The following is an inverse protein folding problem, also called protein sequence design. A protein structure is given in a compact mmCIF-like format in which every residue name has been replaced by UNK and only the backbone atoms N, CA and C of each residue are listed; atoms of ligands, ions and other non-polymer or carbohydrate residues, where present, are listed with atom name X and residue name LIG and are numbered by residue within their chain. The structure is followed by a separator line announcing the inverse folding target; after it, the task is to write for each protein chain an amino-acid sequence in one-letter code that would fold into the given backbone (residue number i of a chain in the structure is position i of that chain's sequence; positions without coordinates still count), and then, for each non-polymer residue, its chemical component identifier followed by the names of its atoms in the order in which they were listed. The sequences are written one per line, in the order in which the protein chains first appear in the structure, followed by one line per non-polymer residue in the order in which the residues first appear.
data_IF_894982987951
#
_entry.id   IF_894982987951
#
_cell.length_a   1.000
_cell.length_b   1.000
_cell.length_c   1.000
_cell.angle_alpha   90.00
_cell.angle_beta   90.00
_cell.angle_gamma   90.00
#
_symmetry.space_group_name_H-M   'P 1'
#
loop_
_entity.id
_entity.type
_entity.pdbx_description
1 polymer ?
#
# COMPACT_ATOMS: atom_id res chain seq x y z
N UNK A 1 4.80 5.28 -18.03
CA UNK A 1 4.69 6.54 -16.63
C UNK A 1 3.63 5.67 -15.90
N UNK A 2 5.31 4.86 -15.18
CA UNK A 2 4.69 4.02 -14.05
C UNK A 2 5.07 4.97 -12.91
N UNK A 3 5.52 6.08 -12.91
CA UNK A 3 6.17 7.19 -11.20
C UNK A 3 4.79 7.85 -10.68
N UNK A 4 4.01 8.07 -11.07
CA UNK A 4 3.22 9.27 -10.26
C UNK A 4 2.36 8.48 -9.14
N UNK A 5 2.44 7.44 -8.98
CA UNK A 5 1.08 6.90 -7.84
C UNK A 5 2.23 6.99 -6.39
N UNK A 6 3.77 7.12 -6.78
CA UNK A 6 4.89 6.32 -5.75
C UNK A 6 5.13 7.46 -4.89
N UNK A 7 5.36 8.73 -5.40
CA UNK A 7 5.51 9.83 -4.74
C UNK A 7 4.44 10.48 -3.59
N UNK A 8 3.07 9.50 -3.82
CA UNK A 8 1.81 10.27 -3.28
C UNK A 8 1.63 10.03 -1.96
N UNK A 9 2.41 8.52 -1.28
CA UNK A 9 2.36 8.15 0.05
C UNK A 9 3.34 8.76 0.78
N UNK A 10 4.43 8.40 0.03
CA UNK A 10 5.78 8.49 1.17
C UNK A 10 5.32 10.46 1.88
N UNK A 11 5.71 11.22 1.47
CA UNK A 11 4.75 12.59 1.74
C UNK A 11 4.06 12.69 3.14
N UNK A 12 3.08 11.99 2.87
CA UNK A 12 1.61 11.71 3.86
C UNK A 12 2.34 10.90 5.21
N UNK A 13 3.23 9.72 4.87
CA UNK A 13 3.75 8.68 6.02
C UNK A 13 5.05 9.85 6.65
N UNK A 14 5.67 10.71 5.81
CA UNK A 14 6.17 11.30 6.34
C UNK A 14 5.94 12.53 7.71
N UNK A 15 5.07 13.04 7.03
CA UNK A 15 4.06 13.71 7.45
C UNK A 15 3.60 13.49 8.86
N UNK A 16 2.69 12.89 8.70
CA UNK A 16 2.31 11.60 9.91
C UNK A 16 3.28 11.26 10.95
N UNK A 17 4.32 11.18 10.44
CA UNK A 17 5.53 10.44 11.45
C UNK A 17 5.69 11.98 12.27
N UNK A 18 6.19 12.92 11.62
CA UNK A 18 5.93 14.32 12.09
C UNK A 18 5.32 14.50 13.34
N UNK A 19 3.96 14.56 12.75
CA UNK A 19 2.81 14.86 13.87
C UNK A 19 2.87 14.20 15.20
N UNK A 20 2.95 12.99 14.84
CA UNK A 20 2.83 11.78 15.79
C UNK A 20 4.27 12.18 16.94
N UNK A 21 5.44 12.53 16.78
CA UNK A 21 6.68 12.56 17.30
C UNK A 21 6.87 13.83 18.36
N UNK A 22 5.93 15.09 17.00
CA UNK A 22 6.02 16.80 17.77
C UNK A 22 4.88 16.47 18.50
N UNK A 23 3.96 15.39 18.53
CA UNK A 23 2.89 15.69 19.60
C UNK A 23 3.45 14.71 20.66
N UNK A 24 4.13 13.86 20.49
CA UNK A 24 5.02 13.06 21.78
C UNK A 24 6.21 13.60 22.35
N UNK A 25 6.54 15.15 21.75
CA UNK A 25 8.01 15.91 22.82
C UNK A 25 9.26 15.58 22.07
N UNK A 26 9.12 14.30 21.14
CA UNK A 26 10.09 14.11 20.45
C UNK A 26 10.77 14.64 18.98
N UNK A 27 11.19 15.53 19.37
CA UNK A 27 11.19 16.56 17.91
C UNK A 27 12.46 16.46 17.49
N UNK A 28 13.64 16.06 18.72
CA UNK A 28 14.78 15.62 17.84
C UNK A 28 15.44 14.56 16.84
N UNK A 29 14.19 13.47 17.24
CA UNK A 29 13.83 11.94 16.82
C UNK A 29 13.20 12.18 15.24
N UNK A 30 12.65 13.19 15.45
CA UNK A 30 11.56 13.58 14.11
C UNK A 30 12.90 13.11 12.48
N UNK A 31 13.95 13.37 12.66
CA UNK A 31 14.94 13.45 11.22
C UNK A 31 14.44 11.86 10.77
N UNK A 32 15.12 11.13 11.83
CA UNK A 32 14.83 9.81 12.31
C UNK A 32 13.75 8.78 11.89
N UNK A 33 13.05 9.48 12.40
CA UNK A 33 11.05 8.76 11.99
C UNK A 33 10.82 9.20 10.50
N UNK A 34 10.93 10.06 10.15
CA UNK A 34 10.77 10.69 8.92
C UNK A 34 11.62 9.38 7.77
N UNK A 35 12.86 9.57 8.07
CA UNK A 35 14.01 8.65 6.97
C UNK A 35 12.90 6.85 7.22
N UNK A 36 12.84 6.83 8.56
CA UNK A 36 12.54 5.46 8.43
C UNK A 36 11.01 5.32 7.74
N UNK A 37 9.76 6.20 8.04
CA UNK A 37 8.29 6.02 7.47
C UNK A 37 8.29 6.24 5.83
N UNK A 38 9.55 6.65 5.20
CA UNK A 38 9.76 6.65 4.19
C UNK A 38 10.83 6.13 3.24
N UNK A 39 11.92 5.37 3.99
CA UNK A 39 12.70 4.12 3.39
C UNK A 39 12.35 3.13 3.17
N UNK A 40 11.31 2.96 3.00
CA UNK A 40 10.43 1.44 3.48
C UNK A 40 9.93 1.23 1.47
N UNK A 41 9.55 2.66 0.99
CA UNK A 41 9.12 3.28 -0.28
C UNK A 41 9.95 3.09 -0.81
N UNK A 42 11.27 3.15 -0.77
CA UNK A 42 12.69 3.45 -2.01
C UNK A 42 12.73 1.44 -2.32
N UNK A 43 12.12 0.37 -2.09
CA UNK A 43 12.10 -0.27 -2.35
C UNK A 43 11.18 -0.59 -4.03
N UNK A 44 10.69 0.69 -4.60
CA UNK A 44 10.46 0.58 -5.98
C UNK A 44 11.58 0.52 -6.56
N UNK A 45 12.80 1.19 -6.30
CA UNK A 45 14.09 0.68 -7.32
C UNK A 45 14.34 -0.63 -7.48
N UNK A 46 13.46 -1.59 -7.00
CA UNK A 46 13.78 -3.38 -7.09
C UNK A 46 12.36 -3.86 -7.71
N UNK A 47 11.45 -2.86 -8.39
CA UNK A 47 9.79 -3.38 -8.94
C UNK A 47 10.78 -4.08 -10.58
N UNK A 48 11.54 -3.43 -11.33
CA UNK A 48 12.27 -3.42 -12.29
C UNK A 48 12.74 -5.12 -12.44
N UNK A 49 13.50 -5.44 -11.02
CA UNK A 49 13.72 -6.34 -10.90
C UNK A 49 13.01 -7.67 -10.84
N UNK A 50 11.98 -7.78 -10.49
CA UNK A 50 10.14 -8.75 -10.27
C UNK A 50 9.87 -9.05 -11.77
N UNK A 51 10.36 -7.42 -12.54
CA UNK A 51 9.66 -7.25 -13.60
C UNK A 51 10.42 -8.55 -14.84
N UNK A 52 11.77 -8.49 -14.75
CA UNK A 52 12.77 -9.40 -15.29
C UNK A 52 12.94 -11.05 -14.85
N UNK A 53 12.59 -11.16 -13.48
CA UNK A 53 12.58 -12.21 -12.77
C UNK A 53 11.54 -12.45 -11.84
N UNK A 54 10.25 -12.94 -12.65
CA UNK A 54 8.90 -13.05 -11.59
C UNK A 54 8.99 -13.73 -10.58
N UNK A 55 10.49 -14.97 -10.08
CA UNK A 55 10.25 -15.61 -9.14
C UNK A 55 10.61 -14.55 -7.62
N UNK A 56 11.16 -13.28 -7.98
CA UNK A 56 11.21 -12.00 -7.58
C UNK A 56 10.47 -11.27 -7.27
N UNK A 57 8.91 -11.29 -6.94
CA UNK A 57 8.08 -10.75 -7.40
C UNK A 57 7.88 -10.29 -5.72
N UNK A 58 8.12 -10.80 -4.75
CA UNK A 58 7.92 -10.50 -3.03
C UNK A 58 9.34 -9.32 -2.78
N UNK A 59 10.26 -8.48 -4.25
CA UNK A 59 11.05 -7.86 -3.58
C UNK A 59 10.30 -6.33 -4.71
N UNK A 60 9.24 -6.78 -5.18
CA UNK A 60 8.64 -5.12 -5.33
C UNK A 60 8.06 -4.75 -4.64
N UNK A 61 7.35 -3.51 -4.44
CA UNK A 61 6.89 -2.51 -3.65
C UNK A 61 5.60 -3.34 -3.17
N UNK A 62 5.57 -3.17 -1.95
CA UNK A 62 4.69 -3.53 -1.06
C UNK A 62 4.90 -4.97 -0.65
N UNK A 63 6.14 -5.65 -1.24
CA UNK A 63 6.46 -7.03 -0.84
C UNK A 63 6.87 -7.11 0.67
N UNK A 64 8.39 -7.90 0.36
CA UNK A 64 8.79 -8.14 1.99
C UNK A 64 9.47 -7.11 2.90
N UNK A 65 10.01 -6.25 1.98
CA UNK A 65 10.70 -4.57 2.48
C UNK A 65 9.28 -4.28 3.50
N UNK A 66 7.70 -4.44 2.82
CA UNK A 66 6.70 -4.41 4.01
C UNK A 66 6.00 -5.32 5.11
N UNK A 67 7.15 -5.70 5.22
CA UNK A 67 6.76 -6.97 6.51
C UNK A 67 7.67 -6.25 7.89
N UNK A 68 7.17 -6.77 9.15
CA UNK A 68 8.03 -6.47 10.32
C UNK A 68 9.04 -6.71 10.10
N UNK A 69 9.67 -8.21 9.54
CA UNK A 69 10.88 -8.56 9.34
C UNK A 69 12.05 -7.34 8.19
N UNK A 70 11.28 -6.99 7.22
CA UNK A 70 11.46 -5.76 6.27
C UNK A 70 12.25 -4.82 7.09
N UNK A 71 10.77 -4.44 7.58
CA UNK A 71 11.32 -2.93 8.37
C UNK A 71 12.34 -2.73 9.74
N UNK A 72 12.54 -4.15 10.20
CA UNK A 72 14.09 -4.24 11.05
C UNK A 72 15.10 -4.03 10.62
N UNK A 73 15.28 -5.10 9.50
CA UNK A 73 16.36 -5.17 8.27
C UNK A 73 16.51 -4.00 7.98
N UNK A 74 15.41 -2.71 7.28
CA UNK A 74 15.64 -1.72 6.57
C UNK A 74 16.05 -0.50 7.74
N UNK A 75 15.59 -0.34 8.73
CA UNK A 75 16.17 0.17 9.95
C UNK A 75 17.42 0.19 10.18
N UNK A 76 17.90 -1.19 10.52
CA UNK A 76 19.46 -1.33 10.84
C UNK A 76 20.15 -0.69 9.78
N UNK A 77 20.17 -0.88 8.49
CA UNK A 77 20.89 -0.67 7.36
C UNK A 77 20.03 0.60 7.04
N UNK A 78 19.35 1.47 7.11
CA UNK A 78 18.94 2.93 7.11
C UNK A 78 20.03 3.90 8.02
N UNK A 79 19.79 2.68 9.69
CA UNK A 79 20.98 3.73 10.90
C UNK A 79 22.28 2.97 10.75
N UNK A 80 22.75 1.78 9.95
CA UNK A 80 24.30 1.87 9.79
C UNK A 80 24.84 2.94 8.60
N UNK A 81 23.80 3.04 7.57
CA UNK A 81 24.67 4.14 6.77
C UNK A 81 24.39 5.37 7.23
N UNK A 82 23.69 5.99 8.45
CA UNK A 82 23.83 7.05 9.00
C UNK A 82 25.11 7.77 9.69
N UNK A 83 25.09 6.40 10.64
CA UNK A 83 26.59 6.26 11.35
C UNK A 83 27.71 6.29 9.79
N UNK A 84 27.78 5.66 9.02
CA UNK A 84 28.93 5.53 7.66
C UNK A 84 28.80 6.91 7.47
N UNK A 85 28.11 7.94 7.17
CA UNK A 85 27.74 9.15 6.60
C UNK A 85 28.44 10.32 7.45
N UNK A 86 28.21 10.02 8.79
CA UNK A 86 28.49 11.02 10.08
C UNK A 86 30.02 10.65 10.24
N UNK A 87 30.66 9.30 10.18
CA UNK A 87 32.28 9.07 10.11
C UNK A 87 32.94 9.38 9.16
N UNK A 88 31.81 9.32 7.97
CA UNK A 88 33.16 9.98 6.79
C UNK A 88 32.77 11.66 6.94
N UNK A 89 32.19 12.51 7.28
CA UNK A 89 32.55 13.75 7.44
C UNK A 89 30.76 14.49 6.74
N UNK A 90 29.99 13.74 6.10
CA UNK A 90 29.21 14.07 5.23
C UNK A 90 27.69 14.95 6.01
N UNK A 91 27.40 14.06 6.96
CA UNK A 91 26.94 14.49 8.19
C UNK A 91 27.82 15.35 9.29
N UNK A 92 26.86 16.05 10.06
CA UNK A 92 27.42 16.30 11.34
C UNK A 92 27.57 15.03 12.38
N UNK A 93 29.04 14.24 12.87
CA UNK A 93 28.74 13.57 13.99
C UNK A 93 28.14 13.38 14.71
N UNK A 94 28.02 14.88 15.57
CA UNK A 94 26.87 15.06 16.51
C UNK A 94 25.62 14.68 16.63
N UNK A 95 24.68 14.64 15.41
CA UNK A 95 23.59 13.67 15.11
C UNK A 95 23.52 12.62 15.40
N UNK A 96 23.98 11.28 14.77
CA UNK A 96 23.40 10.10 15.39
C UNK A 96 24.39 9.60 16.84
N UNK A 97 25.59 10.16 17.25
CA UNK A 97 26.24 10.47 18.82
C UNK A 97 24.71 10.84 19.63
N UNK A 98 24.35 11.98 19.52
CA UNK A 98 22.98 12.55 20.58
C UNK A 98 22.33 11.55 20.54
N UNK A 99 21.76 10.76 19.11
CA UNK A 99 20.36 10.14 19.24
C UNK A 99 20.58 8.66 19.48
N UNK A 100 22.20 7.85 19.44
CA UNK A 100 22.28 6.83 19.73
C UNK A 100 21.32 5.84 19.43
N UNK A 101 20.46 5.00 20.18
CA UNK A 101 19.49 3.75 20.41
C UNK A 101 18.62 4.42 20.01
N UNK A 102 18.00 5.75 20.41
CA UNK A 102 16.72 6.50 20.16
C UNK A 102 16.61 6.78 19.15
N UNK A 103 17.94 7.06 17.99
CA UNK A 103 17.87 7.70 16.94
C UNK A 103 17.37 6.04 15.60
N UNK A 104 17.93 5.28 16.32
CA UNK A 104 18.16 3.84 15.61
C UNK A 104 16.07 3.35 15.74
N UNK A 105 15.83 3.49 17.17
CA UNK A 105 14.51 2.77 17.52
C UNK A 105 13.35 3.65 16.86
N UNK A 106 13.74 5.47 16.70
CA UNK A 106 13.19 6.30 15.78
C UNK A 106 12.97 5.98 14.68
N UNK A 107 14.01 5.71 13.59
CA UNK A 107 13.69 5.29 12.01
C UNK A 107 12.91 3.65 12.17
N UNK A 108 13.21 2.75 13.40
CA UNK A 108 12.28 1.35 13.35
C UNK A 108 10.78 2.11 13.71
N UNK A 109 10.63 2.84 14.13
CA UNK A 109 9.35 3.52 14.75
C UNK A 109 8.15 4.08 13.59
N UNK A 110 9.21 4.71 12.46
CA UNK A 110 9.13 5.35 11.53
C UNK A 110 8.59 4.16 10.46
N UNK A 111 9.15 3.22 10.43
CA UNK A 111 9.20 2.34 9.35
C UNK A 111 8.09 1.00 9.99
N UNK A 112 7.60 0.99 10.99
CA UNK A 112 6.78 0.47 11.76
C UNK A 112 5.10 1.42 11.11
N UNK A 113 5.44 2.38 11.91
CA UNK A 113 4.32 3.58 11.32
C UNK A 113 3.88 3.18 9.82
N UNK A 114 4.56 3.00 9.08
CA UNK A 114 4.26 3.49 7.59
C UNK A 114 3.34 1.91 7.29
N UNK A 115 3.93 0.41 7.71
CA UNK A 115 3.14 -0.64 7.50
C UNK A 115 2.36 -0.57 8.49
N UNK A 116 1.74 0.40 9.57
CA UNK A 116 0.72 0.19 9.69
C UNK A 116 -0.64 0.89 9.52
N UNK A 117 0.35 2.45 8.88
CA UNK A 117 -0.89 3.13 7.92
C UNK A 117 -1.36 1.72 6.64
N UNK A 118 -0.15 0.82 5.59
CA UNK A 118 -0.23 0.42 4.88
C UNK A 118 -1.40 -0.45 5.09
N UNK A 119 -1.00 -1.28 6.49
CA UNK A 119 -2.16 -2.39 6.52
C UNK A 119 -3.75 -2.19 6.66
N UNK A 120 -4.16 -0.29 6.43
CA UNK A 120 -5.34 0.06 7.07
C UNK A 120 -6.07 0.13 5.65
N UNK A 121 -4.45 -0.43 4.10
CA UNK A 121 -5.54 0.27 3.28
C UNK A 121 -5.51 -1.30 2.44
N UNK A 122 -5.99 -0.89 0.69
CA UNK A 122 -5.95 -2.50 0.00
C UNK A 122 -5.21 -2.43 -1.15
N UNK A 123 -4.68 -3.30 -1.64
CA UNK A 123 -4.58 -4.47 -1.31
C UNK A 123 -4.55 -5.10 -0.27
N UNK A 124 -3.53 -4.22 0.62
CA UNK A 124 -2.74 -5.22 1.95
C UNK A 124 -1.23 -5.28 1.40
N UNK A 125 -0.40 -5.58 2.78
CA UNK A 125 0.85 -6.31 2.57
C UNK A 125 0.96 -7.35 3.19
N UNK A 126 2.23 -7.60 2.87
CA UNK A 126 2.60 -9.36 3.82
C UNK A 126 3.39 -8.81 5.06
N UNK A 127 2.62 -8.42 6.13
CA UNK A 127 3.16 -8.19 7.47
C UNK A 127 3.93 -9.14 8.01
N UNK A 128 3.84 -10.68 7.58
CA UNK A 128 5.10 -11.44 8.07
C UNK A 128 5.56 -12.38 7.60
N UNK A 129 5.86 -11.51 6.21
CA UNK A 129 6.95 -11.90 5.46
C UNK A 129 8.56 -12.22 5.60
N UNK A 130 9.34 -13.17 5.34
CA UNK A 130 9.59 -14.20 4.28
C UNK A 130 8.45 -15.53 5.14
N UNK A 131 8.29 -15.24 6.17
CA UNK A 131 7.42 -16.29 7.16
C UNK A 131 6.28 -16.69 6.40
N UNK A 132 5.14 -15.73 5.70
CA UNK A 132 4.05 -16.30 5.38
C UNK A 132 4.24 -15.09 4.31
N UNK A 133 3.61 -15.19 2.76
CA UNK A 133 3.34 -14.31 1.90
C UNK A 133 1.52 -13.52 2.00
N UNK A 134 1.63 -14.13 2.92
CA UNK A 134 -0.53 -13.29 3.30
C UNK A 134 -0.23 -11.97 3.15
N UNK A 135 -0.88 -11.66 2.40
CA UNK A 135 -1.59 -10.26 2.61
C UNK A 135 -2.39 -10.07 3.62
N UNK A 136 -2.13 -8.66 4.52
CA UNK A 136 -3.05 -8.34 5.65
C UNK A 136 -3.86 -7.11 5.31
N UNK A 137 -5.46 -6.98 5.32
CA UNK A 137 -5.23 -5.37 5.09
C UNK A 137 -6.69 -5.19 5.99
N UNK A 138 -6.87 -4.64 6.65
CA UNK A 138 -7.68 -3.78 7.58
C UNK A 138 -9.13 -3.36 6.39
N UNK A 139 -8.76 -2.60 4.98
CA UNK A 139 -9.90 -2.81 4.11
C UNK A 139 -10.51 -1.25 4.40
N UNK A 140 -9.69 -0.69 5.32
CA UNK A 140 -10.45 0.68 5.62
C UNK A 140 -10.02 2.29 4.55
N UNK A 141 -9.05 1.76 3.99
CA UNK A 141 -8.37 2.96 2.81
C UNK A 141 -8.28 2.24 1.49
N UNK A 142 -8.33 2.79 0.37
CA UNK A 142 -8.82 2.34 -0.98
C UNK A 142 -7.42 1.99 -1.53
N UNK A 143 -6.53 2.39 -1.08
CA UNK A 143 -4.29 2.43 -1.40
C UNK A 143 -4.19 3.89 -1.25
N UNK A 144 -3.14 4.16 -1.84
CA UNK A 144 -2.77 5.50 -1.57
C UNK A 144 -3.97 6.57 -1.88
N UNK A 145 -3.80 7.42 -0.90
CA UNK A 145 -4.83 8.67 -0.40
C UNK A 145 -4.71 9.59 -1.43
N UNK A 146 -5.17 10.29 -2.54
CA UNK A 146 -4.80 11.39 -3.16
C UNK A 146 -5.38 12.41 -2.58
N UNK A 147 -6.36 12.62 -1.48
CA UNK A 147 -6.59 13.52 -0.56
C UNK A 147 -5.60 13.96 0.15
N UNK A 148 -5.41 13.28 1.03
CA UNK A 148 -4.17 13.17 1.62
C UNK A 148 -2.42 13.70 1.12
N UNK A 149 -2.65 13.34 -0.10
CA UNK A 149 -1.39 13.86 -0.84
C UNK A 149 -1.47 15.04 -1.36
N UNK A 150 -2.67 15.33 -1.68
CA UNK A 150 -2.78 17.13 -1.92
C UNK A 150 -2.68 18.00 -0.82
N UNK A 151 -3.36 17.47 0.05
CA UNK A 151 -2.76 18.30 1.37
C UNK A 151 -1.57 18.30 1.44
N UNK A 152 -0.78 17.14 1.46
CA UNK A 152 0.76 17.31 2.13
C UNK A 152 1.54 18.54 1.23
N UNK A 153 1.03 17.96 -0.28
CA UNK A 153 1.50 19.11 -0.96
C UNK A 153 1.21 20.42 -1.25
N UNK A 154 -0.07 20.86 -0.63
CA UNK A 154 -0.28 22.09 -0.13
C UNK A 154 0.30 22.67 0.88
N UNK A 155 0.36 21.63 2.24
CA UNK A 155 1.34 22.64 2.84
C UNK A 155 2.66 22.94 2.58
N UNK A 156 3.27 21.83 2.22
CA UNK A 156 4.78 22.03 1.71
C UNK A 156 5.14 23.14 0.80
N UNK A 157 3.83 23.37 -0.15
CA UNK A 157 3.82 24.80 -1.14
C UNK A 157 3.42 25.89 -0.13
N UNK A 158 2.89 26.18 0.38
CA UNK A 158 2.24 27.41 1.92
C UNK A 158 3.50 27.34 2.38
N UNK A 159 4.07 26.38 2.89
CA UNK A 159 4.98 26.81 3.72
C UNK A 159 6.48 27.20 3.51
N UNK A 160 6.76 26.91 1.84
CA UNK A 160 8.01 27.07 1.11
C UNK A 160 7.57 28.41 0.32
N UNK A 161 6.64 29.13 0.24
CA UNK A 161 5.94 30.61 -0.31
C UNK A 161 5.91 31.26 0.92
N UNK A 162 6.31 30.87 2.30
CA UNK A 162 5.78 31.59 3.08
C UNK A 162 4.67 31.99 3.34
N UNK A 163 3.44 31.50 3.00
CA UNK A 163 2.32 31.80 3.37
C UNK A 163 1.91 31.91 4.74
N UNK A 164 2.56 30.61 5.16
CA UNK A 164 1.77 29.89 6.87
C UNK A 164 3.21 29.55 7.35
N UNK A 165 2.96 29.59 8.57
CA UNK A 165 4.26 28.96 9.45
C UNK A 165 4.00 27.56 9.34
N UNK A 166 4.87 26.68 9.24
CA UNK A 166 5.22 25.33 9.33
C UNK A 166 4.69 24.42 10.85
N UNK A 167 4.47 25.29 11.67
CA UNK A 167 3.71 24.55 12.72
C UNK A 167 1.90 24.58 12.59
N UNK A 168 1.64 25.79 11.95
CA UNK A 168 0.14 26.03 11.83
C UNK A 168 -0.49 25.11 10.41
N UNK A 169 0.12 25.16 9.57
CA UNK A 169 0.39 24.20 8.47
C UNK A 169 0.71 22.73 8.48
N UNK A 170 1.17 22.09 9.64
CA UNK A 170 1.39 20.91 10.53
C UNK A 170 -0.24 20.29 11.05
N UNK A 171 -0.23 21.53 11.93
CA UNK A 171 -1.61 21.22 12.87
C UNK A 171 -2.95 21.18 11.84
N UNK A 172 -2.94 22.03 10.85
CA UNK A 172 -4.21 21.58 9.97
C UNK A 172 -4.23 20.50 9.27
N UNK A 173 -3.07 20.04 8.59
CA UNK A 173 -2.51 18.81 8.02
C UNK A 173 -3.01 17.50 9.28
N UNK A 174 -2.66 17.99 10.49
CA UNK A 174 -3.37 16.64 11.01
C UNK A 174 -4.74 16.58 11.41
N UNK A 175 -5.20 18.06 11.50
CA UNK A 175 -6.86 17.90 11.76
C UNK A 175 -7.33 17.52 10.20
N UNK A 176 -6.95 17.78 9.09
CA UNK A 176 -7.42 17.20 8.00
C UNK A 176 -6.93 15.44 8.12
N UNK A 177 -5.76 15.17 8.97
CA UNK A 177 -5.62 12.84 8.41
C UNK A 177 -6.70 12.99 9.81
N UNK A 178 -7.10 13.54 10.83
CA UNK A 178 -7.72 12.90 11.93
C UNK A 178 -9.48 13.02 11.05
N UNK A 179 -9.50 14.22 10.63
CA UNK A 179 -10.99 14.17 10.10
C UNK A 179 -11.09 12.47 8.68
N UNK A 180 -10.26 12.66 7.67
CA UNK A 180 -10.12 11.66 6.81
C UNK A 180 -10.38 10.58 7.78
N UNK A 181 -9.34 10.18 8.32
CA UNK A 181 -9.63 8.71 9.35
C UNK A 181 -10.67 8.62 9.83
N UNK A 182 -11.42 9.28 10.41
CA UNK A 182 -12.60 9.42 11.18
C UNK A 182 -13.61 9.04 10.51
N UNK A 183 -13.70 9.52 9.15
CA UNK A 183 -14.77 9.39 7.77
C UNK A 183 -14.35 7.79 7.73
N UNK A 184 -13.46 7.71 7.51
CA UNK A 184 -12.83 6.36 6.52
C UNK A 184 -13.73 4.87 7.59
N UNK A 185 -13.16 5.26 8.72
CA UNK A 185 -13.55 4.49 9.59
C UNK A 185 -14.79 4.16 10.02
N UNK A 186 -15.59 5.69 10.23
CA UNK A 186 -17.06 5.51 10.47
C UNK A 186 -17.50 4.91 9.05
N UNK A 187 -17.26 5.12 7.80
CA UNK A 187 -17.83 4.24 6.83
C UNK A 187 -17.83 3.09 6.56
N UNK A 188 -16.26 2.52 6.86
CA UNK A 188 -16.30 1.41 7.04
C UNK A 188 -17.10 0.32 8.14
N UNK A 189 -17.42 1.24 9.35
CA UNK A 189 -18.08 0.41 10.36
C UNK A 189 -19.78 0.23 9.96
N UNK A 190 -20.13 1.29 9.21
CA UNK A 190 -20.98 1.26 8.93
C UNK A 190 -21.77 0.47 7.49
N UNK A 191 -20.81 0.48 6.31
CA UNK A 191 -21.10 -0.47 5.30
C UNK A 191 -20.97 -2.03 5.78
N UNK A 192 -19.72 -2.01 6.52
CA UNK A 192 -19.51 -3.57 7.44
C UNK A 192 -20.69 -3.98 8.23
N UNK A 193 -21.58 -3.76 8.86
CA UNK A 193 -22.67 -4.09 9.16
C UNK A 193 -23.69 -4.54 8.17
N UNK A 194 -23.79 -3.67 7.25
CA UNK A 194 -25.28 -3.57 6.08
C UNK A 194 -24.96 -4.37 4.84
N UNK A 195 -23.67 -4.61 4.51
CA UNK A 195 -23.59 -4.96 3.59
C UNK A 195 -22.63 -6.39 3.21
N UNK A 196 -23.49 -7.24 2.80
CA UNK A 196 -22.88 -9.01 3.16
C UNK A 196 -21.48 -8.88 1.97
N UNK A 197 -20.52 -10.01 2.27
CA UNK A 197 -19.28 -9.90 0.79
C UNK A 197 -17.95 -9.68 0.79
N UNK A 198 -17.51 -9.18 0.22
CA UNK A 198 -15.84 -8.63 0.28
C UNK A 198 -16.47 -7.55 -0.10
N UNK A 199 -15.65 -6.11 0.65
CA UNK A 199 -15.83 -4.82 0.30
C UNK A 199 -14.89 -4.95 0.45
N UNK A 200 -14.09 -3.79 -1.19
CA UNK A 200 -12.95 -2.93 -1.51
C UNK A 200 -13.78 -1.32 -1.18
N UNK A 201 -13.30 -0.45 -0.88
CA UNK A 201 -13.46 0.95 -0.77
C UNK A 201 -12.81 1.54 -1.95
N UNK A 202 -13.53 2.31 -2.13
CA UNK A 202 -12.88 3.36 -3.81
C UNK A 202 -12.62 4.58 -2.91
N UNK A 203 -12.03 5.12 -3.91
CA UNK A 203 -11.40 6.55 -3.62
C UNK A 203 -12.28 7.80 -3.09
N UNK A 204 -13.67 7.91 -3.73
CA UNK A 204 -14.53 8.10 -3.17
C UNK A 204 -14.86 7.61 -1.73
N UNK A 205 -15.00 8.30 -0.58
CA UNK A 205 -15.74 8.16 0.85
C UNK A 205 -16.64 7.20 1.20
N UNK A 206 -17.34 7.64 0.41
CA UNK A 206 -19.26 7.35 0.18
C UNK A 206 -19.66 6.24 -0.71
N UNK A 207 -18.17 5.50 -1.52
CA UNK A 207 -18.50 4.49 -2.37
C UNK A 207 -17.60 2.70 -2.23
N UNK A 208 -18.01 2.42 -2.31
CA UNK A 208 -17.77 0.81 -1.98
C UNK A 208 -17.82 -0.13 -2.97
N UNK A 209 -16.76 -1.12 -3.77
CA UNK A 209 -16.77 -2.10 -4.32
C UNK A 209 -17.07 -3.39 -3.50
N UNK A 210 -18.91 -3.92 -3.75
CA UNK A 210 -19.22 -5.11 -3.24
C UNK A 210 -19.19 -6.45 -4.09
N UNK A 211 -18.24 -7.36 -3.33
CA UNK A 211 -18.27 -8.76 -4.26
C UNK A 211 -18.31 -10.05 -3.34
N UNK A 212 -19.39 -10.69 -4.09
CA UNK A 212 -20.22 -11.53 -3.50
C UNK A 212 -19.48 -12.71 -4.54
N UNK A 213 -18.58 -13.50 -3.96
CA UNK A 213 -18.29 -15.35 -4.88
C UNK A 213 -19.26 -16.57 -4.35
N UNK A 214 -19.51 -16.79 -5.56
CA UNK A 214 -20.22 -18.17 -5.52
C UNK A 214 -18.90 -19.75 -6.03
N UNK A 215 -19.49 -20.42 -6.29
CA UNK A 215 -18.16 -21.85 -6.45
C UNK A 215 -17.78 -21.06 -8.29
N UNK A 216 -18.62 -20.17 -8.88
CA UNK A 216 -18.54 -20.21 -10.64
C UNK A 216 -18.25 -18.63 -11.01
N UNK A 217 -18.93 -18.34 -9.89
CA UNK A 217 -18.66 -16.39 -10.61
C UNK A 217 -18.65 -15.42 -9.05
N UNK A 218 -18.33 -14.69 -10.16
CA UNK A 218 -17.83 -13.50 -8.85
C UNK A 218 -19.21 -11.91 -9.65
N UNK A 219 -19.88 -11.90 -8.70
CA UNK A 219 -21.02 -10.52 -8.52
C UNK A 219 -20.19 -9.46 -7.77
N UNK A 220 -20.28 -8.43 -9.02
CA UNK A 220 -19.68 -7.27 -8.79
C UNK A 220 -20.53 -5.92 -8.56
N UNK A 221 -20.52 -5.95 -7.60
CA UNK A 221 -21.33 -4.41 -7.68
C UNK A 221 -20.58 -3.19 -6.86
N UNK A 222 -21.13 -1.83 -7.45
CA UNK A 222 -20.95 -0.66 -6.54
C UNK A 222 -21.75 -0.38 -5.46
N UNK A 223 -21.66 0.22 -4.43
CA UNK A 223 -22.76 0.53 -3.51
C UNK A 223 -22.23 1.58 -2.95
N UNK A 224 -23.41 2.61 -3.06
CA UNK A 224 -22.87 4.26 -2.91
C UNK A 224 -23.65 4.51 -1.77
N UNK A 225 -24.06 5.37 -0.44
CA UNK A 225 -24.37 5.83 0.78
C UNK A 225 -25.83 6.12 0.21
N UNK A 226 -25.82 6.95 -0.67
CA UNK A 226 -26.98 7.88 -1.16
C UNK A 226 -28.15 7.32 -2.33
N UNK A 227 -27.53 6.51 -3.07
CA UNK A 227 -27.93 5.62 -4.56
C UNK A 227 -28.04 4.08 -3.98
N UNK A 228 -27.68 3.69 -3.18
CA UNK A 228 -27.66 2.20 -3.15
C UNK A 228 -26.97 1.46 -3.93
N UNK A 229 -26.77 0.06 -4.31
CA UNK A 229 -26.43 -0.64 -5.19
C UNK A 229 -26.51 -0.05 -7.04
N UNK A 230 -25.27 -0.24 -7.61
CA UNK A 230 -25.20 -0.24 -8.76
C UNK A 230 -25.89 -1.62 -9.80
N UNK A 231 -25.99 -1.23 -10.75
CA UNK A 231 -26.15 -2.62 -11.68
C UNK A 231 -25.14 -3.90 -11.24
N UNK A 232 -25.73 -5.17 -11.46
CA UNK A 232 -25.05 -6.43 -11.09
C UNK A 232 -23.78 -6.84 -12.58
N UNK A 233 -22.66 -6.43 -12.05
CA UNK A 233 -22.03 -7.50 -12.59
C UNK A 233 -21.19 -8.50 -12.55
N UNK A 234 -21.59 -9.97 -13.89
CA UNK A 234 -20.87 -11.26 -13.43
C UNK A 234 -20.00 -11.32 -13.89
N UNK A 235 -18.87 -11.81 -13.48
CA UNK A 235 -17.83 -12.30 -14.23
C UNK A 235 -17.47 -13.83 -13.71
N UNK A 236 -17.58 -15.04 -14.55
CA UNK A 236 -17.34 -16.09 -14.66
C UNK A 236 -15.99 -16.63 -13.98
N UNK A 237 -15.63 -17.35 -12.86
CA UNK A 237 -14.31 -17.87 -11.94
C UNK A 237 -13.63 -18.60 -13.49
N UNK A 238 -14.47 -19.79 -14.29
CA UNK A 238 -13.74 -20.82 -15.10
C UNK A 238 -14.22 -20.51 -16.68
N UNK A 239 -13.63 -20.29 -17.79
CA UNK A 239 -14.22 -20.67 -19.04
C UNK A 239 -13.04 -21.68 -19.88
N UNK A 240 -13.91 -22.98 -20.38
CA UNK A 240 -13.13 -23.52 -21.04
C UNK A 240 -11.58 -24.36 -20.01
N UNK A 241 -11.95 -24.15 -18.91
CA UNK A 241 -11.28 -24.60 -17.97
C UNK A 241 -11.55 -25.28 -16.69
N UNK A 242 -11.15 -25.53 -15.50
CA UNK A 242 -11.76 -25.80 -14.06
C UNK A 242 -10.57 -25.16 -13.30
N UNK A 243 -10.90 -25.05 -11.99
CA UNK A 243 -9.63 -25.41 -10.59
C UNK A 243 -8.75 -25.97 -10.65
N UNK A 244 -8.69 -26.95 -11.25
CA UNK A 244 -7.64 -28.08 -11.42
C UNK A 244 -6.06 -27.71 -12.36
N UNK A 245 -6.69 -27.58 -13.26
CA UNK A 245 -5.90 -26.21 -14.39
C UNK A 245 -4.90 -25.49 -14.07
N UNK A 246 -5.68 -24.41 -13.27
CA UNK A 246 -5.41 -23.36 -12.19
C UNK A 246 -4.36 -23.79 -11.49
N UNK A 247 -4.65 -24.82 -10.32
CA UNK A 247 -3.77 -25.11 -9.24
C UNK A 247 -2.41 -25.58 -10.25
N UNK A 248 -2.42 -26.40 -11.33
CA UNK A 248 -1.77 -27.00 -11.96
C UNK A 248 -0.20 -25.79 -12.20
N UNK A 249 -1.07 -24.67 -12.91
CA UNK A 249 0.10 -23.71 -12.82
C UNK A 249 0.20 -22.58 -12.19
N UNK A 250 -0.32 -22.84 -10.94
CA UNK A 250 0.35 -21.76 -9.49
C UNK A 250 1.32 -21.87 -9.02
N UNK A 251 2.20 -22.88 -9.69
CA UNK A 251 3.73 -22.73 -9.05
C UNK A 251 4.71 -21.86 -9.95
N UNK A 252 3.79 -22.02 -10.89
CA UNK A 252 4.60 -20.97 -12.26
C UNK A 252 5.06 -19.48 -11.99
N UNK A 253 6.45 -19.13 -12.04
CA UNK A 253 6.88 -17.83 -11.05
C UNK A 253 5.77 -16.70 -11.60
N UNK A 254 5.47 -16.54 -12.74
CA UNK A 254 4.32 -15.58 -13.37
C UNK A 254 3.06 -15.71 -12.98
N UNK A 255 2.44 -16.77 -12.61
CA UNK A 255 0.95 -17.30 -12.08
C UNK A 255 1.14 -16.83 -10.57
N UNK A 256 2.01 -17.10 -9.89
CA UNK A 256 2.55 -16.90 -8.52
C UNK A 256 2.64 -14.98 -8.38
N UNK A 257 2.84 -14.62 -9.16
CA UNK A 257 3.68 -13.04 -9.19
C UNK A 257 1.93 -12.41 -9.44
N UNK A 258 1.51 -12.53 -10.84
CA UNK A 258 -0.01 -12.56 -10.72
C UNK A 258 -1.06 -12.81 -9.80
N UNK A 259 -0.91 -13.70 -9.17
CA UNK A 259 -1.74 -14.20 -8.06
C UNK A 259 -1.77 -13.28 -6.66
N UNK A 260 -0.71 -13.31 -6.63
CA UNK A 260 -0.51 -12.36 -5.46
C UNK A 260 -0.54 -10.89 -5.37
N UNK A 261 -0.62 -10.03 -6.72
CA UNK A 261 -1.11 -8.75 -7.01
C UNK A 261 -2.71 -8.28 -6.97
N UNK A 262 -2.91 -9.52 -7.96
CA UNK A 262 -4.97 -10.18 -8.39
C UNK A 262 -5.64 -9.53 -7.51
N UNK A 263 -6.74 -9.52 -7.07
CA UNK A 263 -7.63 -8.97 -6.38
C UNK A 263 -8.77 -9.81 -6.73
N UNK A 264 -8.92 -10.53 -7.66
CA UNK A 264 -9.76 -11.88 -8.33
C UNK A 264 -8.80 -12.37 -9.11
N UNK A 265 -9.17 -13.87 -9.25
CA UNK A 265 -8.65 -14.62 -10.32
C UNK A 265 -9.74 -15.39 -10.96
N UNK A 266 -9.71 -14.71 -12.43
CA UNK A 266 -10.41 -15.18 -13.38
C UNK A 266 -9.59 -16.17 -14.31
N UNK A 267 -9.93 -17.86 -15.09
CA UNK A 267 -9.22 -18.47 -16.25
C UNK A 267 -9.89 -18.79 -17.20
N UNK A 268 -9.36 -18.38 -18.13
CA UNK A 268 -9.99 -18.81 -19.56
C UNK A 268 -8.64 -19.54 -20.31
N UNK A 269 -9.06 -20.92 -20.95
CA UNK A 269 -8.63 -21.47 -21.97
C UNK A 269 -8.83 -21.59 -23.00
N UNK A 270 -8.00 -21.09 -23.82
CA UNK A 270 -7.88 -20.55 -25.47
C UNK A 270 -6.38 -21.57 -25.86
N UNK A 271 -6.93 -22.99 -26.54
CA UNK A 271 -6.67 -24.09 -27.03
C UNK A 271 -5.42 -24.30 -26.00
N UNK A 272 -3.85 -24.11 -26.48
CA UNK A 272 -2.92 -24.66 -25.19
C UNK A 272 -2.49 -23.38 -24.19
N UNK A 273 -3.38 -22.57 -24.59
CA UNK A 273 -2.81 -21.50 -23.92
C UNK A 273 -3.86 -21.08 -22.34
N UNK A 274 -3.55 -21.30 -20.97
CA UNK A 274 -4.10 -20.49 -20.36
C UNK A 274 -4.17 -19.21 -19.82
N UNK A 275 -5.39 -18.14 -19.97
CA UNK A 275 -5.29 -16.41 -19.43
C UNK A 275 -5.82 -16.91 -18.34
N UNK A 276 -5.16 -16.13 -17.20
CA UNK A 276 -5.51 -15.54 -15.95
C UNK A 276 -5.68 -14.09 -15.90
N UNK A 277 -6.74 -13.88 -15.78
CA UNK A 277 -6.93 -12.29 -15.61
C UNK A 277 -7.63 -11.90 -14.27
N UNK A 278 -7.48 -10.74 -13.48
CA UNK A 278 -8.13 -9.87 -12.70
C UNK A 278 -9.59 -8.59 -13.10
N UNK A 279 -10.83 -9.61 -13.13
CA UNK A 279 -12.02 -9.03 -13.56
C UNK A 279 -11.91 -7.69 -13.30
N UNK A 280 -11.48 -7.46 -11.91
CA UNK A 280 -11.94 -6.22 -11.12
C UNK A 280 -11.34 -4.77 -12.19
N UNK A 281 -9.83 -5.24 -12.71
CA UNK A 281 -9.39 -4.30 -13.58
C UNK A 281 -9.15 -4.43 -14.95
N UNK A 282 -9.52 -5.34 -14.85
CA UNK A 282 -10.35 -5.41 -16.76
C UNK A 282 -11.45 -4.66 -17.13
N UNK A 283 -12.27 -5.05 -16.14
CA UNK A 283 -13.06 -3.92 -16.29
C UNK A 283 -13.68 -2.14 -15.93
N UNK A 284 -12.20 -2.21 -15.36
CA UNK A 284 -11.74 -0.85 -15.31
C UNK A 284 -12.37 -0.39 -12.90
N UNK A 285 -12.81 -1.75 -12.19
CA UNK A 285 -13.46 -1.42 -11.35
C UNK A 285 -12.36 -0.51 -10.18
N UNK A 286 -10.97 -1.24 -10.64
CA UNK A 286 -9.38 -0.78 -9.93
C UNK A 286 -8.27 -0.48 -10.79
N UNK A 287 -8.00 0.63 -10.42
CA UNK A 287 -6.72 0.91 -11.75
C UNK A 287 -5.47 0.72 -10.78
N UNK A 288 -5.18 0.58 -9.24
CA UNK A 288 -4.02 0.00 -8.31
C UNK A 288 -4.03 -1.45 -7.99
N UNK A 289 -2.92 -1.99 -8.17
CA UNK A 289 -1.40 -1.48 -8.96
C UNK A 289 -1.97 -1.64 -10.50
N UNK A 290 -1.38 -0.71 -11.12
CA UNK A 290 -1.63 -0.73 -12.74
C UNK A 290 -1.37 -1.91 -13.76
N UNK A 291 -0.54 -2.54 -13.00
CA UNK A 291 0.08 -3.98 -13.64
C UNK A 291 -0.56 -4.93 -13.33
N UNK A 292 -0.40 -6.37 -13.95
CA UNK A 292 -0.79 -7.61 -13.45
C UNK A 292 -2.54 -7.82 -13.49
N UNK A 293 -2.61 -6.86 -14.85
CA UNK A 293 -4.10 -7.17 -15.45
C UNK A 293 -4.01 -8.85 -16.26
N UNK A 294 -3.37 -9.11 -16.41
CA UNK A 294 -3.66 -10.59 -17.00
C UNK A 294 -2.13 -11.26 -17.56
N UNK A 295 -2.42 -12.52 -17.36
CA UNK A 295 -0.96 -13.56 -17.47
C UNK A 295 -1.55 -14.34 -18.52
N UNK A 296 -0.67 -14.94 -19.14
CA UNK A 296 -0.77 -16.18 -20.27
C UNK A 296 0.39 -17.17 -20.23
N UNK A 297 -0.38 -18.60 -19.83
CA UNK A 297 0.64 -19.67 -19.71
C UNK A 297 0.73 -20.99 -20.67
N UNK A 298 1.54 -21.33 -21.05
CA UNK A 298 1.17 -22.29 -22.30
C UNK A 298 0.67 -23.73 -21.76
N UNK A 299 0.04 -24.81 -21.72
CA UNK A 299 -0.17 -26.02 -20.74
C UNK A 299 -0.13 -26.74 -21.34
#
# INVERSE_FOLDING_TARGET
MSGQSFFVDALSHALIAVILFSAAGLTELIPFAILGAVIMDADIVFSWISDRIPSLYLFTHGGITHSIAGAVVISILTYVVIILLATAGIIPTGVPAAAGVSGFAAVLAGALLHIAIDVSAIPGIPVFAPFSERKYSLGILPGPSLLLFVAAVALVMETALSMVMFSSALELFGIVVVIYFTVRVGMFLAVGVQLPGRKIPSVNPLQWLVIREDETTYRIRTYTLFHGYSEETISGKFKGTDARELFAVAQFPEVRRFMFFSYLVTAEREGQVLILSDPLREKGFLHYPMKYKRVEVKI
#
